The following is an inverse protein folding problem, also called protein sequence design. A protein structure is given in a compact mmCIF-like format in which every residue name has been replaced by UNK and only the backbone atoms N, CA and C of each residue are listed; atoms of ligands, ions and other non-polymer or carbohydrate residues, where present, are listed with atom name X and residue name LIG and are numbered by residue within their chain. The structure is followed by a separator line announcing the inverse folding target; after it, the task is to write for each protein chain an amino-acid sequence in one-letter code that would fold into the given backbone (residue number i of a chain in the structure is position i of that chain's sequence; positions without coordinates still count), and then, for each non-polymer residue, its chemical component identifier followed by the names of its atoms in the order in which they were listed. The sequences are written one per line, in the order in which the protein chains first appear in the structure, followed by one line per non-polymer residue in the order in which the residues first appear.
data_IF_392767968118
#
_entry.id   IF_392767968118
#
_cell.length_a   1.000
_cell.length_b   1.000
_cell.length_c   1.000
_cell.angle_alpha   90.00
_cell.angle_beta   90.00
_cell.angle_gamma   90.00
#
_symmetry.space_group_name_H-M   'P 1'
#
loop_
_entity.id
_entity.type
_entity.pdbx_description
1 polymer ?
#
# COMPACT_ATOMS: atom_id res chain seq x y z
N UNK A 1 25.40 -61.88 -45.91
CA UNK A 1 23.76 -62.18 -46.03
C UNK A 1 23.62 -61.91 -44.70
N UNK A 2 22.45 -61.31 -44.27
CA UNK A 2 21.42 -60.32 -44.72
C UNK A 2 21.73 -58.71 -44.05
N UNK A 3 20.52 -57.82 -45.01
CA UNK A 3 20.33 -56.53 -44.91
C UNK A 3 18.94 -56.78 -44.43
N UNK A 4 18.44 -56.06 -43.34
CA UNK A 4 17.01 -56.17 -42.76
C UNK A 4 16.90 -55.05 -42.14
N UNK A 5 16.39 -54.28 -43.36
CA UNK A 5 15.97 -52.61 -43.21
C UNK A 5 14.21 -52.80 -42.02
N UNK A 6 14.67 -52.12 -41.05
CA UNK A 6 13.05 -52.14 -40.41
C UNK A 6 12.80 -50.61 -40.90
N UNK A 7 11.64 -50.79 -40.62
CA UNK A 7 11.41 -48.89 -41.06
C UNK A 7 10.76 -48.27 -39.93
N UNK A 8 10.58 -46.93 -40.07
CA UNK A 8 9.93 -46.09 -39.91
C UNK A 8 8.42 -46.14 -39.21
N UNK A 9 8.39 -46.27 -38.00
CA UNK A 9 6.77 -46.12 -37.43
C UNK A 9 6.75 -44.39 -36.88
N UNK A 10 6.41 -43.44 -37.47
CA UNK A 10 6.41 -42.43 -37.33
C UNK A 10 4.96 -42.41 -36.18
N UNK A 11 4.71 -42.42 -34.76
CA UNK A 11 4.28 -42.47 -33.90
C UNK A 11 3.75 -40.98 -33.70
N UNK A 12 2.67 -40.37 -34.33
CA UNK A 12 1.85 -39.41 -34.05
C UNK A 12 1.06 -39.73 -33.03
N UNK A 13 1.32 -39.20 -32.11
CA UNK A 13 0.77 -39.49 -30.56
C UNK A 13 0.23 -38.17 -30.13
N UNK A 14 -0.54 -37.20 -30.64
CA UNK A 14 -0.87 -36.36 -30.31
C UNK A 14 -0.70 -35.66 -28.88
N UNK A 15 0.53 -34.78 -28.82
CA UNK A 15 0.51 -33.86 -27.90
C UNK A 15 -0.88 -33.06 -27.83
N UNK A 16 -1.69 -33.58 -26.49
CA UNK A 16 -2.61 -32.26 -26.38
C UNK A 16 -1.81 -32.02 -25.35
N UNK A 17 -1.41 -30.78 -25.71
CA UNK A 17 -1.08 -29.71 -24.80
C UNK A 17 -2.24 -28.80 -24.32
N UNK A 18 -2.18 -29.10 -23.35
CA UNK A 18 -3.11 -29.04 -21.61
C UNK A 18 -2.16 -27.71 -21.69
N UNK A 19 -2.54 -26.62 -22.20
CA UNK A 19 -2.51 -25.08 -21.91
C UNK A 19 -3.06 -24.70 -20.28
N UNK A 20 -2.83 -25.40 -19.40
CA UNK A 20 -3.34 -24.68 -18.17
C UNK A 20 -3.66 -23.56 -18.69
N UNK A 21 -5.09 -22.85 -18.46
CA UNK A 21 -5.35 -21.64 -18.34
C UNK A 21 -5.26 -21.46 -16.63
N UNK A 22 -4.36 -20.69 -16.69
CA UNK A 22 -4.12 -20.11 -14.98
C UNK A 22 -5.55 -19.32 -14.63
N UNK A 23 -6.11 -20.11 -14.30
CA UNK A 23 -7.53 -19.43 -13.66
C UNK A 23 -6.72 -18.17 -12.44
N UNK A 24 -6.78 -17.23 -12.82
CA UNK A 24 -6.32 -15.87 -12.09
C UNK A 24 -7.52 -15.46 -11.01
N UNK A 25 -7.32 -16.62 -9.72
CA UNK A 25 -7.89 -15.85 -8.64
C UNK A 25 -8.23 -14.85 -8.09
N UNK A 26 -9.64 -14.14 -8.34
CA UNK A 26 -10.04 -13.15 -7.68
C UNK A 26 -9.89 -13.28 -6.24
N UNK A 27 -8.92 -12.18 -5.36
CA UNK A 27 -8.79 -12.34 -4.13
C UNK A 27 -10.13 -11.41 -3.58
N UNK A 28 -11.16 -11.64 -3.34
CA UNK A 28 -11.80 -10.82 -2.30
C UNK A 28 -11.54 -10.75 -0.51
N UNK A 29 -12.59 -9.70 0.09
CA UNK A 29 -12.15 -9.44 1.17
C UNK A 29 -13.72 -8.74 1.26
N UNK A 30 -14.02 -9.23 2.77
CA UNK A 30 -15.62 -9.19 3.29
C UNK A 30 -15.20 -8.19 4.14
N UNK A 31 -15.78 -7.01 3.75
CA UNK A 31 -15.68 -5.82 5.15
C UNK A 31 -16.43 -5.88 6.78
N UNK A 32 -15.52 -5.93 7.52
CA UNK A 32 -16.10 -6.44 9.00
C UNK A 32 -16.86 -4.54 9.62
N UNK A 33 -17.43 -4.60 10.65
CA UNK A 33 -17.53 -3.61 11.25
C UNK A 33 -16.20 -2.73 11.51
N UNK A 34 -15.77 -1.42 11.70
CA UNK A 34 -14.63 -0.76 11.90
C UNK A 34 -13.72 -0.96 11.22
N UNK A 35 -13.76 -1.71 9.66
CA UNK A 35 -12.97 -1.46 8.43
C UNK A 35 -13.02 -0.32 7.49
N UNK A 36 -11.82 0.14 7.12
CA UNK A 36 -11.77 1.14 6.48
C UNK A 36 -10.86 0.85 5.22
N UNK A 37 -11.29 2.08 3.96
CA UNK A 37 -10.80 1.28 2.93
C UNK A 37 -9.15 1.31 2.82
N UNK A 38 -8.24 2.25 4.05
CA UNK A 38 -7.33 2.33 3.94
C UNK A 38 -7.02 1.05 5.02
N UNK A 39 -7.68 0.24 6.09
CA UNK A 39 -7.09 -0.57 6.71
C UNK A 39 -7.25 -2.01 5.97
N UNK A 40 -8.20 -1.84 5.01
CA UNK A 40 -8.26 -3.06 3.46
C UNK A 40 -7.26 -2.80 2.99
N UNK A 41 -6.72 -2.12 2.37
CA UNK A 41 -5.69 -1.35 1.15
C UNK A 41 -4.61 -1.92 1.91
N UNK A 42 -4.54 -1.16 3.13
CA UNK A 42 -2.88 -1.62 3.95
C UNK A 42 -2.67 -3.29 4.22
N UNK A 43 -3.91 -3.63 4.50
CA UNK A 43 -3.59 -5.60 4.91
C UNK A 43 -3.30 -5.74 3.54
N UNK A 44 -3.40 -6.09 2.26
CA UNK A 44 -3.48 -6.41 1.58
C UNK A 44 -1.85 -5.94 0.49
N UNK A 45 -1.43 -4.88 1.28
CA UNK A 45 -0.55 -4.15 0.28
C UNK A 45 -0.78 -3.55 -1.46
N UNK A 46 -2.24 -2.98 -1.43
CA UNK A 46 -2.54 -2.21 -1.82
C UNK A 46 -2.81 -0.64 -1.87
N UNK A 47 -3.14 0.00 -3.23
CA UNK A 47 -3.67 1.60 -2.49
C UNK A 47 -4.75 1.66 -2.29
N UNK A 48 -5.65 2.63 -1.63
CA UNK A 48 -7.13 3.24 -1.46
C UNK A 48 -7.17 3.37 -2.99
N UNK A 49 -6.82 3.75 -3.81
CA UNK A 49 -7.08 4.18 -5.34
C UNK A 49 -7.22 3.05 -6.00
N UNK A 50 -6.30 2.18 -6.14
CA UNK A 50 -6.37 1.04 -6.51
C UNK A 50 -7.45 -0.07 -5.61
N UNK A 51 -7.55 -0.43 -4.83
CA UNK A 51 -9.05 -0.93 -4.01
C UNK A 51 -10.23 -0.36 -4.58
N UNK A 52 -10.51 1.03 -4.78
CA UNK A 52 -11.30 1.87 -4.87
C UNK A 52 -11.54 1.57 -6.34
N UNK A 53 -10.80 1.74 -7.14
CA UNK A 53 -10.81 1.54 -9.13
C UNK A 53 -11.38 0.00 -9.40
N UNK A 54 -10.77 -1.30 -8.36
CA UNK A 54 -11.35 -2.39 -8.78
C UNK A 54 -12.90 -2.74 -8.33
N UNK A 55 -13.17 -2.26 -7.10
CA UNK A 55 -14.57 -1.74 -6.66
C UNK A 55 -15.78 -1.02 -6.88
N UNK A 56 -14.89 -0.11 -8.28
CA UNK A 56 -15.42 0.91 -9.05
C UNK A 56 -16.26 2.24 -7.27
N UNK A 57 -15.41 2.36 -6.36
CA UNK A 57 -16.01 3.24 -5.57
C UNK A 57 -15.75 4.87 -5.94
N UNK A 58 -16.55 5.38 -5.92
CA UNK A 58 -16.65 7.22 -5.86
C UNK A 58 -15.89 7.64 -4.24
N UNK A 59 -16.55 7.25 -3.46
CA UNK A 59 -16.09 7.97 -2.23
C UNK A 59 -15.58 6.78 -1.55
N UNK A 60 -14.91 7.29 -0.05
CA UNK A 60 -14.37 6.35 0.87
C UNK A 60 -14.91 5.44 2.04
N UNK A 61 -16.46 5.43 2.10
CA UNK A 61 -17.51 5.07 2.20
C UNK A 61 -17.62 3.28 2.27
N UNK A 62 -18.03 2.73 3.01
CA UNK A 62 -18.08 1.30 2.38
C UNK A 62 -18.79 0.74 4.23
N UNK A 63 -19.55 -0.14 3.61
CA UNK A 63 -20.27 -1.04 4.37
C UNK A 63 -19.57 -2.35 5.49
N UNK A 64 -20.28 -2.93 6.35
CA UNK A 64 -20.00 -3.91 6.86
C UNK A 64 -20.69 -5.18 5.92
N UNK A 65 -20.07 -6.46 5.45
CA UNK A 65 -20.60 -7.35 4.74
C UNK A 65 -19.91 -7.41 3.48
N UNK A 66 -19.96 -6.09 3.21
CA UNK A 66 -19.41 -5.49 1.35
C UNK A 66 -18.23 -5.88 1.41
N UNK A 67 -18.09 -6.70 -0.01
CA UNK A 67 -17.49 -7.47 -0.55
C UNK A 67 -16.32 -6.96 -1.03
N UNK A 68 -14.78 -6.47 -1.15
CA UNK A 68 -14.06 -5.57 -2.10
C UNK A 68 -12.94 -6.48 -2.71
N UNK A 69 -12.97 -6.22 -3.97
CA UNK A 69 -11.98 -7.16 -4.92
C UNK A 69 -10.54 -6.72 -4.16
N UNK A 70 -9.60 -7.10 -3.62
CA UNK A 70 -7.93 -6.67 -3.08
C UNK A 70 -7.11 -7.40 -3.50
N UNK A 71 -7.40 -8.08 -4.87
CA UNK A 71 -6.21 -8.53 -6.04
C UNK A 71 -6.76 -8.27 -7.22
N UNK A 72 -6.05 -7.86 -8.26
CA UNK A 72 -6.23 -8.30 -9.43
C UNK A 72 -5.85 -9.10 -10.32
N UNK A 73 -6.53 -10.17 -10.98
CA UNK A 73 -6.38 -11.20 -12.06
C UNK A 73 -5.37 -10.56 -12.55
N UNK A 74 -3.87 -11.49 -12.95
CA UNK A 74 -2.86 -11.19 -13.79
C UNK A 74 -3.36 -12.15 -14.95
N UNK A 75 -4.10 -11.59 -16.03
CA UNK A 75 -3.47 -12.35 -17.39
C UNK A 75 -2.20 -12.04 -18.01
N UNK A 76 -1.41 -13.23 -17.68
CA UNK A 76 -0.11 -13.06 -18.47
C UNK A 76 0.02 -12.45 -19.34
N UNK A 77 0.33 -11.20 -19.93
CA UNK A 77 0.27 -10.40 -21.54
C UNK A 77 1.88 -10.87 -21.58
N UNK A 78 2.83 -11.66 -21.92
CA UNK A 78 3.89 -11.78 -22.08
C UNK A 78 5.02 -10.76 -22.66
N UNK A 79 6.10 -10.96 -22.04
CA UNK A 79 6.96 -9.35 -21.97
C UNK A 79 7.73 -8.75 -23.16
N UNK A 80 7.26 -7.27 -23.35
CA UNK A 80 8.20 -6.80 -24.51
C UNK A 80 8.07 -5.67 -23.92
N UNK A 81 9.48 -5.02 -23.77
CA UNK A 81 10.14 -3.94 -23.79
C UNK A 81 9.68 -2.86 -23.24
N UNK A 82 10.64 -2.15 -22.33
CA UNK A 82 10.54 -1.20 -21.34
C UNK A 82 9.78 0.13 -22.01
N UNK A 83 8.04 0.12 -21.52
CA UNK A 83 7.05 0.51 -21.30
C UNK A 83 7.76 2.10 -20.34
N UNK A 84 8.38 2.90 -20.59
CA UNK A 84 8.47 4.55 -19.53
C UNK A 84 7.27 4.55 -18.90
N UNK A 85 7.08 4.54 -17.94
CA UNK A 85 5.89 4.40 -17.62
C UNK A 85 5.15 5.83 -18.01
N UNK A 86 4.80 6.26 -18.15
CA UNK A 86 3.56 7.51 -18.72
C UNK A 86 3.18 7.52 -17.10
N UNK A 87 4.00 8.09 -15.92
CA UNK A 87 3.84 8.53 -15.00
C UNK A 87 2.21 9.83 -14.90
N UNK A 88 1.34 9.11 -14.59
CA UNK A 88 0.34 10.30 -14.48
C UNK A 88 0.82 11.15 -13.11
N UNK A 89 1.22 12.20 -13.77
CA UNK A 89 2.00 12.92 -12.99
C UNK A 89 1.47 13.34 -11.40
N UNK A 90 1.39 12.34 -10.68
CA UNK A 90 0.55 13.24 -9.40
C UNK A 90 0.70 14.01 -8.80
N UNK A 91 -0.15 15.18 -9.18
CA UNK A 91 -0.31 16.62 -8.59
C UNK A 91 -0.04 16.62 -6.93
N UNK A 92 1.10 17.16 -6.81
CA UNK A 92 2.14 17.33 -5.25
C UNK A 92 1.89 18.47 -4.69
N UNK A 93 1.60 19.27 -3.76
CA UNK A 93 2.15 20.51 -2.93
C UNK A 93 3.30 19.97 -1.91
N UNK A 94 4.47 20.60 -2.56
CA UNK A 94 5.65 20.62 -1.46
C UNK A 94 5.47 21.28 -0.10
N UNK A 95 5.61 21.21 1.06
CA UNK A 95 5.82 22.49 1.93
C UNK A 95 7.48 21.37 2.67
N UNK A 96 7.93 22.65 3.42
CA UNK A 96 9.21 22.41 4.37
C UNK A 96 7.95 22.69 5.71
N UNK A 97 8.63 21.66 6.71
CA UNK A 97 8.32 21.14 7.44
C UNK A 97 9.19 20.80 8.92
N UNK A 98 9.04 20.93 10.21
CA UNK A 98 9.92 20.56 11.38
C UNK A 98 9.30 19.39 11.55
N UNK A 99 10.68 18.69 11.77
CA UNK A 99 9.79 17.02 11.95
C UNK A 99 10.50 16.32 13.02
N UNK A 100 10.10 16.04 14.06
CA UNK A 100 10.17 14.99 15.21
C UNK A 100 9.86 13.59 14.84
N UNK A 101 10.10 12.44 15.65
CA UNK A 101 9.91 10.74 15.59
C UNK A 101 9.38 10.62 17.02
N UNK A 102 7.81 10.12 17.31
CA UNK A 102 7.65 9.34 18.50
C UNK A 102 7.22 7.94 18.36
N UNK A 103 7.10 6.87 19.16
CA UNK A 103 6.65 5.63 19.26
C UNK A 103 5.29 5.07 19.89
N UNK A 104 4.54 4.69 19.64
CA UNK A 104 3.49 4.19 20.29
C UNK A 104 3.57 3.80 21.41
N UNK A 105 4.61 3.64 21.72
CA UNK A 105 4.91 2.34 23.42
C UNK A 105 5.46 2.84 24.42
N UNK A 106 4.19 4.14 24.68
CA UNK A 106 4.34 4.62 26.09
C UNK A 106 3.72 4.16 27.44
N UNK A 107 3.89 3.96 28.43
CA UNK A 107 2.97 3.48 29.42
C UNK A 107 1.63 4.07 29.22
N UNK A 108 0.81 3.40 29.31
CA UNK A 108 -0.70 4.29 29.25
C UNK A 108 -1.19 4.49 27.89
N UNK A 109 -0.45 4.34 26.25
CA UNK A 109 -0.62 4.74 25.24
C UNK A 109 -1.33 3.58 24.78
N UNK A 110 -2.49 3.69 23.88
CA UNK A 110 -3.59 3.38 23.20
C UNK A 110 -2.93 2.74 21.78
N UNK A 111 -2.30 3.65 21.59
CA UNK A 111 -1.18 3.28 20.16
C UNK A 111 -2.62 3.21 19.17
N UNK A 112 -3.77 4.14 19.31
CA UNK A 112 -5.06 4.20 18.62
C UNK A 112 -4.66 5.81 18.03
N UNK A 113 -4.16 5.86 16.37
CA UNK A 113 -4.42 7.56 15.91
C UNK A 113 -5.11 7.96 16.23
N UNK A 114 -5.80 9.50 15.40
CA UNK A 114 -6.62 9.87 15.29
C UNK A 114 -8.01 9.49 13.99
N UNK A 115 -6.55 9.01 13.50
CA UNK A 115 -7.57 8.42 12.42
C UNK A 115 -7.85 6.86 12.47
N UNK A 116 -7.61 6.05 13.37
CA UNK A 116 -8.19 4.83 13.78
C UNK A 116 -6.95 4.09 13.65
N UNK A 117 -6.30 4.31 13.50
CA UNK A 117 -5.21 3.18 12.95
C UNK A 117 -4.33 2.69 14.61
N UNK A 118 -4.39 1.32 14.52
CA UNK A 118 -3.15 0.97 15.45
C UNK A 118 -2.10 0.44 15.29
N UNK A 119 -1.19 1.25 15.53
CA UNK A 119 0.27 1.87 15.62
C UNK A 119 0.91 0.26 16.08
N UNK A 120 0.45 0.09 17.25
CA UNK A 120 1.14 -1.40 18.11
C UNK A 120 0.68 -2.70 17.41
N UNK A 121 -0.59 -3.27 16.30
CA UNK A 121 -0.61 -3.77 15.63
C UNK A 121 -0.21 -3.77 14.84
N UNK A 122 0.25 -2.36 13.56
CA UNK A 122 1.01 -2.79 12.72
C UNK A 122 2.25 -1.39 12.77
N UNK A 123 3.42 -2.25 13.30
CA UNK A 123 4.66 -1.85 13.93
C UNK A 123 5.32 -1.32 12.81
N UNK A 124 5.54 -2.03 11.13
CA UNK A 124 5.95 -1.31 10.17
C UNK A 124 5.60 -0.13 9.43
N UNK A 125 3.84 -0.02 9.89
CA UNK A 125 3.21 1.20 9.32
C UNK A 125 3.82 2.51 9.08
N UNK A 126 3.73 3.39 8.05
CA UNK A 126 4.36 4.82 7.77
C UNK A 126 3.37 5.65 8.14
N UNK A 127 3.33 6.08 9.64
CA UNK A 127 2.10 7.16 10.29
C UNK A 127 2.68 8.31 10.17
N UNK A 128 2.41 9.40 9.85
CA UNK A 128 2.58 10.87 10.65
C UNK A 128 1.60 11.61 11.62
N UNK A 129 1.99 12.21 12.55
CA UNK A 129 0.58 13.09 13.04
C UNK A 129 1.06 14.74 12.64
N UNK A 130 0.16 15.13 12.26
CA UNK A 130 -0.04 16.35 11.36
C UNK A 130 -0.77 17.56 11.93
N UNK A 131 -0.48 18.56 11.38
CA UNK A 131 -1.98 19.82 11.68
C UNK A 131 -2.84 19.55 10.41
N UNK A 132 -4.03 19.13 10.88
CA UNK A 132 -4.76 18.67 9.99
C UNK A 132 -5.41 19.63 9.31
N UNK A 133 -5.19 20.92 9.53
CA UNK A 133 -6.01 22.04 8.51
C UNK A 133 -4.17 22.32 7.77
N UNK A 134 -3.24 21.66 7.77
CA UNK A 134 -1.72 21.93 6.88
C UNK A 134 -1.92 20.88 5.99
N UNK A 135 -2.31 19.50 6.63
CA UNK A 135 -2.34 18.15 5.75
C UNK A 135 -3.62 17.62 6.69
N UNK A 136 -4.57 17.49 5.46
CA UNK A 136 -5.47 16.55 6.02
C UNK A 136 -5.68 15.22 6.64
N UNK A 137 -6.00 14.96 7.73
CA UNK A 137 -5.60 14.14 7.77
C UNK A 137 -6.36 12.77 6.59
N UNK A 138 -5.51 11.37 6.26
CA UNK A 138 -5.47 10.37 5.58
C UNK A 138 -4.96 10.43 4.66
N UNK A 139 -4.24 12.05 3.79
CA UNK A 139 -3.47 12.20 3.12
C UNK A 139 -2.11 11.74 2.99
N UNK A 140 -2.15 10.65 1.87
CA UNK A 140 -0.62 10.78 1.58
C UNK A 140 0.10 11.45 1.13
N UNK A 141 1.39 11.13 1.49
CA UNK A 141 2.47 11.96 2.02
C UNK A 141 3.87 11.64 1.59
N UNK A 142 5.29 12.16 1.25
CA UNK A 142 6.63 11.79 0.89
C UNK A 142 7.07 12.49 1.82
N UNK A 143 7.46 11.82 3.22
CA UNK A 143 8.80 12.77 4.10
C UNK A 143 9.61 11.86 3.40
N UNK A 144 10.60 13.49 3.05
CA UNK A 144 12.55 13.03 3.00
C UNK A 144 12.97 12.42 4.09
N UNK A 145 13.32 10.96 3.07
CA UNK A 145 14.38 10.90 4.21
C UNK A 145 13.70 9.51 4.94
N UNK A 146 12.32 9.73 5.40
CA UNK A 146 10.97 8.60 6.08
C UNK A 146 10.70 7.55 5.44
N UNK A 147 10.21 8.05 3.93
CA UNK A 147 9.31 7.69 2.85
C UNK A 147 8.15 8.28 2.63
N UNK A 148 7.40 7.23 2.13
CA UNK A 148 5.77 7.12 1.96
C UNK A 148 5.25 7.09 3.21
N UNK A 149 4.12 8.21 3.48
CA UNK A 149 3.59 7.87 4.70
C UNK A 149 2.09 8.32 4.32
N UNK A 150 1.40 7.95 5.62
CA UNK A 150 -0.13 8.83 5.68
C UNK A 150 0.29 9.58 6.88
N UNK A 151 -0.54 10.85 7.21
CA UNK A 151 -1.46 11.27 7.65
C UNK A 151 -2.60 10.88 8.77
N UNK A 152 -2.03 10.21 10.09
CA UNK A 152 -2.70 9.58 10.54
C UNK A 152 -3.19 10.01 11.69
N UNK A 153 -2.79 11.23 12.68
CA UNK A 153 -2.87 11.43 13.38
C UNK A 153 -2.55 12.88 13.63
N UNK A 154 -3.02 13.39 14.79
CA UNK A 154 -2.65 14.58 15.37
C UNK A 154 -2.76 14.99 16.76
N UNK A 155 -1.25 15.64 17.13
CA UNK A 155 -1.04 16.06 17.91
C UNK A 155 -1.40 17.41 19.22
N UNK A 156 -1.53 17.77 20.13
CA UNK A 156 -1.61 18.85 20.22
C UNK A 156 -0.71 19.96 20.18
N UNK A 157 0.62 19.31 20.22
CA UNK A 157 2.10 20.21 19.79
C UNK A 157 2.25 20.15 18.37
N UNK A 158 1.49 19.34 17.86
CA UNK A 158 1.65 19.36 16.31
C UNK A 158 0.98 20.42 15.61
N UNK A 159 1.53 21.83 15.18
CA UNK A 159 0.48 22.87 14.69
C UNK A 159 1.23 23.09 13.63
N UNK A 160 0.76 23.88 12.43
CA UNK A 160 1.23 24.51 11.11
C UNK A 160 2.18 23.25 10.62
N UNK A 161 3.79 23.71 10.28
CA UNK A 161 4.44 23.64 9.43
C UNK A 161 5.38 22.24 10.52
N UNK A 162 4.22 21.64 11.13
CA UNK A 162 5.32 20.55 12.15
C UNK A 162 5.06 19.14 11.88
N UNK A 163 5.63 18.26 12.06
CA UNK A 163 4.99 16.49 11.51
C UNK A 163 5.82 16.08 12.92
N UNK A 164 5.33 14.23 12.87
CA UNK A 164 6.10 13.99 13.63
C UNK A 164 5.93 12.43 13.25
N UNK A 165 7.23 11.71 12.86
CA UNK A 165 7.32 10.69 12.19
C UNK A 165 7.14 9.30 13.11
N UNK A 166 6.19 8.45 12.75
CA UNK A 166 6.16 6.74 13.78
C UNK A 166 7.07 6.03 13.17
N UNK A 167 7.96 5.56 14.44
CA UNK A 167 8.63 4.27 14.57
C UNK A 167 8.09 3.64 15.52
N UNK A 168 8.36 2.12 15.42
CA UNK A 168 7.61 1.27 16.38
C UNK A 168 9.13 1.05 17.26
N UNK A 169 10.11 1.39 17.30
CA UNK A 169 11.28 1.42 17.32
C UNK A 169 12.02 2.42 18.41
N UNK A 170 12.05 2.88 19.85
CA UNK A 170 12.85 3.85 19.98
C UNK A 170 13.84 4.47 19.50
N UNK A 171 14.67 3.39 19.57
CA UNK A 171 16.35 3.47 18.90
C UNK A 171 15.79 3.91 17.72
N UNK A 172 15.06 4.02 16.65
CA UNK A 172 15.30 4.32 15.52
C UNK A 172 14.44 6.02 15.26
N UNK A 173 13.83 5.86 16.34
CA UNK A 173 12.95 7.29 16.74
C UNK A 173 14.21 8.15 17.30
N UNK A 174 15.03 7.63 17.86
CA UNK A 174 16.27 8.73 18.49
C UNK A 174 17.12 9.09 17.45
N UNK A 175 17.23 7.86 16.58
CA UNK A 175 18.22 7.94 15.22
C UNK A 175 17.73 9.27 14.35
N UNK A 176 16.19 8.89 14.13
CA UNK A 176 15.48 10.18 13.21
C UNK A 176 15.80 11.64 14.02
N UNK A 177 15.87 11.91 14.78
CA UNK A 177 16.29 13.44 15.50
C UNK A 177 15.68 14.18 15.17
N UNK A 178 15.71 15.42 15.53
CA UNK A 178 14.79 16.53 14.95
C UNK A 178 15.47 17.23 13.85
N UNK A 179 14.82 17.62 12.67
CA UNK A 179 15.10 17.53 11.67
C UNK A 179 14.29 18.46 10.74
N UNK A 180 14.66 19.47 9.46
CA UNK A 180 13.95 20.12 8.97
C UNK A 180 13.55 19.48 7.67
N UNK A 181 12.73 18.91 7.13
CA UNK A 181 12.61 17.65 5.85
C UNK A 181 11.33 18.70 5.06
N UNK A 182 11.21 18.43 3.57
CA UNK A 182 10.44 18.45 2.53
C UNK A 182 9.33 17.45 2.39
N UNK A 183 8.47 17.56 2.45
CA UNK A 183 6.79 16.76 2.36
C UNK A 183 6.07 16.85 1.28
N UNK A 184 6.27 15.72 0.11
CA UNK A 184 5.57 16.23 -0.51
C UNK A 184 4.12 15.76 -0.13
N UNK A 185 2.81 16.13 -0.65
CA UNK A 185 1.42 16.15 0.07
C UNK A 185 1.09 15.78 -1.26
N UNK A 186 0.14 14.45 -1.20
CA UNK A 186 -0.36 14.40 -2.74
C UNK A 186 -1.85 14.56 -2.77
N UNK A 187 -2.15 15.24 -3.78
CA UNK A 187 -3.95 15.59 -3.93
C UNK A 187 -4.47 14.31 -4.83
#
# INVERSE_FOLDING_TARGET
MKKILLPLFTAFFLVFSFSGVSSAATTTYKVKSGDTLWGIANKHNITVNQLKSWNNLKKDNIHPKQVLKVKKTSTSAKPKAKAKTTSSSKKYKTITVKATAYTANCKGCSGITASGLNLKKNPNVKAISVDPKVIPLGTKVHVEGYGDAIAADKGGAIKGNKIDVFYSSHSKAINWGRKTVKVKIYK
#
